data_IF_826795681228
#
_entry.id   IF_826795681228
#
_cell.length_a   1.000
_cell.length_b   1.000
_cell.length_c   1.000
_cell.angle_alpha   90.00
_cell.angle_beta   90.00
_cell.angle_gamma   90.00
#
_symmetry.space_group_name_H-M   'P 1'
#
loop_
_entity.id
_entity.type
_entity.pdbx_description
1 polymer ?
#
# COMPACT_ATOMS: atom_id res chain seq x y z
N UNK A 1 -27.96 33.93 -51.45
CA UNK A 1 -27.06 33.79 -50.44
C UNK A 1 -27.73 33.15 -49.72
N UNK A 2 -27.54 31.82 -49.84
CA UNK A 2 -27.85 30.63 -49.03
C UNK A 2 -27.35 30.52 -47.87
N UNK A 3 -27.68 30.61 -46.32
CA UNK A 3 -27.04 30.10 -45.49
C UNK A 3 -27.15 28.60 -45.29
N UNK A 4 -26.03 27.71 -45.29
CA UNK A 4 -25.39 26.43 -45.27
C UNK A 4 -25.06 26.10 -44.09
N UNK A 5 -26.04 25.97 -43.07
CA UNK A 5 -25.75 25.36 -41.90
C UNK A 5 -25.95 24.23 -41.71
N UNK A 6 -24.61 23.01 -42.41
CA UNK A 6 -24.39 22.08 -41.82
C UNK A 6 -24.66 21.48 -40.34
N UNK A 7 -25.48 21.00 -39.95
CA UNK A 7 -25.89 20.34 -38.85
C UNK A 7 -25.25 19.36 -38.36
N UNK A 8 -24.12 19.53 -37.36
CA UNK A 8 -23.05 19.13 -36.92
C UNK A 8 -24.11 18.28 -35.84
N UNK A 9 -24.13 16.67 -35.95
CA UNK A 9 -24.28 15.84 -35.33
C UNK A 9 -23.47 15.15 -34.95
N UNK A 10 -23.28 15.36 -33.54
CA UNK A 10 -22.25 14.55 -32.66
C UNK A 10 -22.75 13.26 -32.47
N UNK A 11 -21.89 12.47 -32.02
CA UNK A 11 -22.17 10.95 -31.90
C UNK A 11 -23.13 11.03 -30.45
N UNK A 12 -23.98 10.31 -29.87
CA UNK A 12 -24.79 10.56 -28.81
C UNK A 12 -22.85 9.86 -27.49
N UNK A 13 -22.75 10.09 -26.25
CA UNK A 13 -22.34 10.04 -25.43
C UNK A 13 -23.12 8.59 -25.04
N UNK A 14 -21.76 7.66 -24.00
CA UNK A 14 -22.68 7.11 -23.55
C UNK A 14 -22.69 6.99 -21.66
N UNK A 15 -22.70 5.97 -20.92
CA UNK A 15 -22.63 6.38 -19.43
C UNK A 15 -21.32 7.24 -19.35
N UNK A 16 -20.15 7.11 -19.55
CA UNK A 16 -19.17 6.97 -19.26
C UNK A 16 -18.13 8.45 -20.59
N UNK A 17 -19.57 9.02 -21.37
CA UNK A 17 -18.91 9.66 -22.15
C UNK A 17 -20.17 11.26 -22.19
N UNK A 18 -20.04 12.52 -21.98
CA UNK A 18 -20.81 13.67 -22.56
C UNK A 18 -20.47 14.01 -23.98
N UNK A 19 -20.99 13.89 -24.78
CA UNK A 19 -20.70 14.80 -26.01
C UNK A 19 -21.76 15.83 -26.11
N UNK A 20 -21.19 16.76 -26.69
CA UNK A 20 -21.61 18.24 -26.85
C UNK A 20 -20.93 18.82 -27.90
N UNK A 21 -22.43 19.59 -28.63
CA UNK A 21 -21.03 20.44 -29.90
C UNK A 21 -21.14 21.74 -29.72
N UNK A 22 -19.60 21.86 -29.57
CA UNK A 22 -18.92 23.38 -29.20
C UNK A 22 -18.97 24.21 -30.87
N UNK A 23 -19.59 25.39 -30.62
CA UNK A 23 -19.39 26.23 -31.87
C UNK A 23 -18.24 26.39 -32.62
N UNK A 24 -16.70 26.64 -31.74
CA UNK A 24 -15.77 26.39 -32.50
C UNK A 24 -14.82 25.78 -32.65
N UNK A 25 -15.21 24.81 -32.31
CA UNK A 25 -14.34 23.43 -32.34
C UNK A 25 -15.15 22.08 -32.93
N UNK A 26 -16.23 22.17 -32.98
CA UNK A 26 -17.17 20.61 -33.50
C UNK A 26 -17.24 19.61 -31.74
N UNK A 27 -17.38 18.72 -32.52
CA UNK A 27 -17.66 17.87 -31.13
C UNK A 27 -16.99 17.35 -30.29
N UNK A 28 -17.07 17.68 -28.94
CA UNK A 28 -16.27 17.52 -27.91
C UNK A 28 -16.74 17.17 -27.38
N UNK A 29 -16.24 15.62 -26.83
CA UNK A 29 -16.63 14.41 -26.00
C UNK A 29 -15.14 14.69 -24.24
N UNK A 30 -16.33 14.61 -23.31
CA UNK A 30 -15.66 14.38 -22.43
C UNK A 30 -16.01 13.49 -21.44
N UNK A 31 -15.20 12.59 -20.76
CA UNK A 31 -15.01 11.56 -20.13
C UNK A 31 -15.83 11.82 -18.84
N UNK A 32 -16.78 11.53 -18.12
CA UNK A 32 -17.29 10.92 -16.84
C UNK A 32 -15.92 10.97 -15.38
N UNK A 33 -16.07 11.57 -14.99
CA UNK A 33 -15.24 10.75 -13.76
C UNK A 33 -15.95 10.35 -12.85
N UNK A 34 -15.76 9.21 -12.40
CA UNK A 34 -15.89 8.12 -11.43
C UNK A 34 -15.47 8.27 -9.97
N UNK A 35 -14.20 8.87 -10.42
CA UNK A 35 -13.64 8.88 -8.74
C UNK A 35 -14.89 9.17 -7.80
N UNK A 36 -14.67 8.45 -6.70
CA UNK A 36 -15.60 8.16 -5.49
C UNK A 36 -15.16 8.76 -4.44
N UNK A 37 -13.74 9.17 -4.34
CA UNK A 37 -12.70 9.58 -3.23
C UNK A 37 -12.32 8.54 -2.35
N UNK A 38 -12.87 7.40 -2.18
CA UNK A 38 -12.37 6.28 -1.69
C UNK A 38 -11.43 5.81 -2.27
N UNK A 39 -9.85 5.56 -1.11
CA UNK A 39 -8.79 4.95 -1.81
C UNK A 39 -9.24 3.16 -1.36
N UNK A 40 -9.87 3.09 -0.90
CA UNK A 40 -10.07 1.35 -1.04
C UNK A 40 -11.16 1.10 -2.55
N UNK A 41 -11.18 1.70 -3.62
CA UNK A 41 -12.05 1.38 -4.57
C UNK A 41 -11.00 1.53 -5.52
N UNK A 42 -10.56 0.67 -6.61
CA UNK A 42 -9.93 1.34 -7.91
C UNK A 42 -11.51 1.75 -8.91
N UNK A 43 -11.55 2.71 -9.19
CA UNK A 43 -12.65 3.83 -10.18
C UNK A 43 -12.41 2.84 -11.62
N UNK A 44 -13.53 2.93 -12.20
CA UNK A 44 -13.54 2.68 -14.01
C UNK A 44 -14.85 3.27 -14.22
N UNK A 45 -15.36 3.54 -15.46
CA UNK A 45 -15.98 3.33 -16.15
C UNK A 45 -16.58 2.81 -17.03
N UNK A 46 -17.33 2.07 -17.21
CA UNK A 46 -17.85 1.09 -17.93
C UNK A 46 -19.17 1.61 -18.86
N UNK A 47 -19.04 1.66 -20.38
CA UNK A 47 -19.90 2.51 -21.25
C UNK A 47 -21.01 1.50 -21.59
N UNK A 48 -21.83 0.63 -20.69
CA UNK A 48 -22.73 0.03 -20.78
C UNK A 48 -23.87 0.27 -19.19
N UNK A 49 -22.68 0.16 -18.02
CA UNK A 49 -23.38 -0.02 -16.90
C UNK A 49 -22.75 1.60 -15.88
N UNK A 50 -21.69 1.94 -16.48
CA UNK A 50 -21.44 3.27 -15.56
C UNK A 50 -19.99 3.46 -14.89
N UNK A 51 -20.26 3.91 -14.21
CA UNK A 51 -19.33 3.95 -12.95
C UNK A 51 -19.26 2.59 -11.99
N UNK A 52 -17.82 2.08 -12.05
CA UNK A 52 -17.73 0.68 -11.09
C UNK A 52 -16.23 1.15 -10.47
N UNK A 53 -16.94 1.00 -9.06
CA UNK A 53 -15.92 1.20 -8.22
C UNK A 53 -15.38 -0.32 -7.23
N UNK A 54 -14.43 -0.84 -7.97
CA UNK A 54 -13.87 -2.48 -7.25
C UNK A 54 -13.05 -2.25 -5.97
N UNK A 55 -13.55 -2.93 -4.82
CA UNK A 55 -12.67 -3.14 -3.70
C UNK A 55 -11.26 -3.43 -3.52
N UNK A 56 -10.18 -2.45 -3.85
CA UNK A 56 -9.02 -2.74 -3.31
C UNK A 56 -8.64 -3.96 -2.68
N UNK A 57 -7.86 -5.20 -2.76
CA UNK A 57 -7.18 -5.79 -2.07
C UNK A 57 -6.07 -5.28 -1.23
N UNK A 58 -5.85 -5.57 0.36
CA UNK A 58 -4.83 -4.83 0.75
C UNK A 58 -4.08 -6.19 1.56
N UNK A 59 -4.40 -7.76 0.98
CA UNK A 59 -4.17 -8.30 1.43
C UNK A 59 -2.37 -8.26 1.18
N UNK A 60 -1.61 -8.86 2.21
CA UNK A 60 -0.14 -8.35 1.85
C UNK A 60 0.31 -9.96 2.41
N UNK A 61 0.40 -10.40 2.41
CA UNK A 61 -0.13 -12.14 2.35
C UNK A 61 0.78 -12.33 4.24
N UNK A 62 1.05 -11.70 4.75
CA UNK A 62 1.56 -11.90 5.70
C UNK A 62 0.68 -12.30 6.94
N UNK A 63 0.35 -13.68 7.53
CA UNK A 63 0.05 -14.04 8.48
C UNK A 63 -0.05 -13.28 9.87
N UNK A 64 1.27 -12.74 9.89
CA UNK A 64 1.38 -12.00 11.33
C UNK A 64 0.45 -10.22 11.24
N UNK A 65 0.59 -9.80 10.09
CA UNK A 65 -0.39 -8.55 10.34
C UNK A 65 -2.19 -8.83 9.70
N UNK A 66 -2.66 -8.16 10.20
CA UNK A 66 -4.08 -7.72 9.78
C UNK A 66 -4.09 -6.55 9.13
N UNK A 67 -4.99 -6.83 7.76
CA UNK A 67 -4.73 -5.89 6.38
C UNK A 67 -6.26 -4.94 6.93
N UNK A 68 -6.81 -4.27 6.50
CA UNK A 68 -7.48 -3.21 6.47
C UNK A 68 -7.23 -2.49 5.34
N UNK A 69 -8.40 -1.60 4.72
CA UNK A 69 -8.26 -0.47 4.05
C UNK A 69 -9.65 0.65 4.87
N UNK A 70 -8.79 2.16 4.89
CA UNK A 70 -9.48 3.29 5.22
C UNK A 70 -9.48 4.13 3.69
N UNK A 71 -10.61 4.89 4.08
CA UNK A 71 -11.19 5.55 2.56
C UNK A 71 -10.15 6.49 2.41
N UNK A 72 -9.71 6.94 3.73
CA UNK A 72 -8.79 8.14 3.44
C UNK A 72 -7.62 8.16 3.70
N UNK A 73 -6.87 6.99 3.92
CA UNK A 73 -5.66 6.73 4.37
C UNK A 73 -5.20 5.75 3.22
N UNK A 74 -5.78 4.53 2.66
CA UNK A 74 -5.94 3.29 1.75
C UNK A 74 -5.56 2.32 2.68
N UNK A 75 -4.90 1.06 1.76
CA UNK A 75 -4.29 0.20 2.63
C UNK A 75 -3.10 0.50 3.41
N UNK A 76 -3.55 -0.66 4.70
CA UNK A 76 -3.12 -0.56 6.21
C UNK A 76 -2.92 -1.88 6.87
N UNK A 77 -1.67 -2.14 6.64
CA UNK A 77 -0.96 -3.27 7.26
C UNK A 77 -0.61 -3.15 8.87
N UNK A 78 -1.14 -3.92 9.85
CA UNK A 78 -0.51 -3.85 11.07
C UNK A 78 -0.52 -4.94 11.60
N UNK A 79 0.90 -5.13 12.60
CA UNK A 79 1.80 -6.24 13.31
C UNK A 79 0.38 -6.57 14.35
N UNK A 80 -0.12 -7.55 13.93
CA UNK A 80 -1.00 -7.95 15.20
C UNK A 80 -0.44 -9.13 16.20
N UNK A 81 0.32 -9.99 15.38
CA UNK A 81 1.50 -10.93 16.27
C UNK A 81 2.47 -10.42 17.40
N UNK A 82 2.56 -9.99 18.37
CA UNK A 82 3.21 -10.11 19.33
C UNK A 82 4.59 -11.02 19.24
N UNK A 83 5.53 -10.96 18.79
CA UNK A 83 6.43 -12.44 19.53
C UNK A 83 7.40 -11.41 20.49
N UNK A 84 7.59 -11.89 21.06
CA UNK A 84 8.67 -11.72 22.38
C UNK A 84 8.96 -12.73 23.34
N UNK A 85 10.12 -13.39 23.49
CA UNK A 85 10.55 -14.00 24.36
C UNK A 85 11.33 -13.39 25.86
N UNK A 86 11.32 -12.25 26.11
CA UNK A 86 11.65 -11.19 26.94
C UNK A 86 13.33 -11.30 26.71
N UNK A 87 14.19 -12.07 26.06
CA UNK A 87 15.48 -12.34 25.90
C UNK A 87 16.26 -10.99 24.97
N UNK A 88 16.74 -9.83 25.19
CA UNK A 88 17.08 -8.91 24.69
C UNK A 88 18.70 -9.22 23.87
N UNK A 89 18.80 -10.69 23.84
CA UNK A 89 19.88 -10.99 23.15
C UNK A 89 19.49 -12.25 21.36
N UNK A 90 17.96 -12.16 21.45
CA UNK A 90 17.23 -12.31 20.67
C UNK A 90 16.88 -11.54 19.98
N UNK A 91 16.34 -11.69 18.36
CA UNK A 91 15.95 -11.49 17.10
C UNK A 91 14.44 -11.94 16.83
N UNK A 92 13.46 -11.48 17.65
CA UNK A 92 12.20 -11.74 18.20
C UNK A 92 11.34 -11.50 16.72
N UNK A 93 10.81 -12.28 16.41
CA UNK A 93 9.82 -11.82 15.12
C UNK A 93 8.74 -13.22 14.47
N UNK A 94 7.95 -12.42 13.93
CA UNK A 94 6.72 -13.43 13.62
C UNK A 94 7.16 -14.07 12.04
N UNK A 95 6.98 -15.26 11.78
CA UNK A 95 6.96 -15.81 10.30
C UNK A 95 5.63 -15.35 9.70
N UNK A 96 6.49 -14.65 8.61
CA UNK A 96 5.02 -14.10 7.78
C UNK A 96 4.36 -15.41 7.16
N UNK A 97 4.56 -16.63 6.71
CA UNK A 97 4.17 -18.07 6.10
C UNK A 97 2.98 -18.21 7.00
N UNK A 98 3.77 -18.56 7.97
CA UNK A 98 2.98 -19.51 9.33
C UNK A 98 2.62 -18.85 10.54
N UNK A 99 2.89 -17.32 10.74
CA UNK A 99 2.47 -17.43 11.86
C UNK A 99 2.73 -17.34 12.99
N UNK A 100 4.05 -17.97 13.47
CA UNK A 100 4.50 -18.70 14.11
C UNK A 100 6.08 -17.71 14.97
N UNK A 101 5.67 -17.66 16.12
CA UNK A 101 6.99 -16.85 16.59
C UNK A 101 8.49 -17.27 16.28
N UNK A 102 9.21 -16.90 16.01
CA UNK A 102 10.74 -17.29 16.01
C UNK A 102 11.53 -16.22 16.64
N UNK A 103 12.48 -17.28 17.41
CA UNK A 103 13.66 -16.38 17.86
C UNK A 103 15.09 -16.72 17.98
N UNK A 104 15.87 -15.91 17.05
CA UNK A 104 16.82 -15.92 16.50
C UNK A 104 17.95 -15.19 17.48
N UNK A 105 19.17 -15.91 18.13
CA UNK A 105 19.95 -15.96 18.70
C UNK A 105 21.16 -14.72 18.09
N UNK A 106 20.92 -13.63 18.65
CA UNK A 106 21.90 -12.53 17.86
C UNK A 106 23.05 -12.43 18.35
N UNK A 107 24.15 -12.17 17.49
CA UNK A 107 25.55 -12.55 17.87
C UNK A 107 25.83 -10.42 18.82
N UNK A 108 26.33 -9.93 19.63
CA UNK A 108 27.05 -8.63 20.06
C UNK A 108 28.51 -9.18 20.13
N UNK A 109 29.17 -9.06 18.18
CA UNK A 109 30.45 -8.52 17.95
C UNK A 109 30.16 -7.19 17.62
N UNK A 110 31.12 -6.52 18.16
CA UNK A 110 31.30 -5.23 18.10
C UNK A 110 32.49 -4.73 16.67
N UNK A 111 32.71 -5.97 16.29
CA UNK A 111 34.08 -6.28 15.26
C UNK A 111 35.01 -5.82 16.27
N UNK A 112 35.43 -5.31 17.07
CA UNK A 112 36.12 -4.23 17.83
C UNK A 112 37.21 -5.80 18.83
N UNK A 113 38.42 -6.16 17.83
CA UNK A 113 38.95 -7.30 19.29
C UNK A 113 39.75 -6.76 20.18
N UNK A 114 39.74 -5.26 20.68
CA UNK A 114 39.70 -4.99 22.31
C UNK A 114 38.61 -5.22 22.99
N UNK A 115 37.68 -5.88 22.80
CA UNK A 115 36.53 -5.68 23.65
C UNK A 115 36.24 -7.53 24.02
N UNK A 116 35.66 -7.96 25.03
CA UNK A 116 35.01 -8.44 25.44
C UNK A 116 33.54 -8.57 25.39
N UNK A 117 33.08 -8.91 24.33
CA UNK A 117 32.04 -9.13 23.54
C UNK A 117 30.66 -10.02 24.66
N UNK A 118 29.57 -9.56 24.90
CA UNK A 118 28.89 -10.00 25.65
C UNK A 118 27.28 -10.03 25.44
N UNK A 119 26.48 -11.03 25.08
CA UNK A 119 25.11 -10.28 25.63
C UNK A 119 24.57 -10.94 26.98
N UNK A 120 23.60 -10.01 27.25
CA UNK A 120 23.18 -10.06 29.03
C UNK A 120 21.42 -10.26 28.43
N UNK A 121 21.14 -11.06 28.77
CA UNK A 121 19.37 -11.36 28.23
C UNK A 121 18.39 -10.56 28.84
N UNK A 122 19.08 -9.35 29.81
CA UNK A 122 17.85 -7.77 29.99
C UNK A 122 18.47 -6.80 29.42
N UNK A 123 19.78 -6.80 29.33
CA UNK A 123 20.68 -5.28 29.34
C UNK A 123 20.58 -4.94 27.17
N UNK A 124 20.45 -6.45 26.62
CA UNK A 124 21.29 -6.94 25.17
C UNK A 124 22.46 -7.02 25.04
N UNK A 125 23.20 -6.28 23.79
CA UNK A 125 24.82 -6.22 23.76
C UNK A 125 25.75 -5.66 24.54
N UNK A 126 26.70 -5.87 25.25
CA UNK A 126 27.77 -5.32 25.94
C UNK A 126 29.33 -5.59 25.71
N UNK A 127 29.73 -4.56 25.55
CA UNK A 127 31.24 -4.84 24.87
C UNK A 127 31.64 -4.11 26.36
N UNK A 128 32.44 -4.56 26.30
CA UNK A 128 34.17 -4.51 27.88
C UNK A 128 35.16 -4.16 27.20
N UNK A 129 35.56 -3.19 27.21
CA UNK A 129 36.86 -3.04 26.80
C UNK A 129 37.92 -4.39 27.57
N UNK A 130 39.00 -4.83 26.71
CA UNK A 130 40.48 -5.54 27.50
C UNK A 130 41.59 -5.09 26.75
N UNK A 131 42.73 -5.75 27.17
CA UNK A 131 43.73 -5.25 26.76
C UNK A 131 43.88 -5.82 25.74
N UNK A 132 44.04 -4.73 24.44
CA UNK A 132 45.01 -5.33 23.07
C UNK A 132 46.58 -5.45 23.33
N UNK A 133 46.84 -6.24 22.85
CA UNK A 133 48.83 -6.45 22.45
C UNK A 133 48.79 -6.36 21.40
#
# INVERSE_FOLDING_TARGET
MQCSYTNVTCPPGDLCTNSECNPDVGCVVTDVNCDDHDLCTDDSCDAATGCVHTSVDCDDHDVCTTDSCDSDTGCRNTDDVVCSDSNACTDDSCNPLTGTCEYVATTCDDRNECTSDSCDITMGCRYQNKVCE
#
